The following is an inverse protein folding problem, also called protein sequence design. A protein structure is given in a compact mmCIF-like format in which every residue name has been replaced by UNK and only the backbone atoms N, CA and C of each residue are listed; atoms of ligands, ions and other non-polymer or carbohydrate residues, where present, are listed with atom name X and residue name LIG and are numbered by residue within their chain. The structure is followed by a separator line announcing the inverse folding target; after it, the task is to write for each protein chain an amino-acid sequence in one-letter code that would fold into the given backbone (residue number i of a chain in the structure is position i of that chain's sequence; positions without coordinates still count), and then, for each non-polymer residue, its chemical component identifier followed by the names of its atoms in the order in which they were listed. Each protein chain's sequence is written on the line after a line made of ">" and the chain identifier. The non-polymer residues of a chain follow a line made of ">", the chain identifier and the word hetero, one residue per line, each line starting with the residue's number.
data_IF_743135946849
#
_entry.id   IF_743135946849
#
_cell.length_a   1.000
_cell.length_b   1.000
_cell.length_c   1.000
_cell.angle_alpha   90.00
_cell.angle_beta   90.00
_cell.angle_gamma   90.00
#
_symmetry.space_group_name_H-M   'P 1'
#
loop_
_entity.id
_entity.type
_entity.pdbx_description
1 polymer ?
#
# COMPACT_ATOMS: atom_id res chain seq x y z
N UNK A 1 8.67 13.41 28.08
CA UNK A 1 8.54 12.49 27.04
C UNK A 1 7.81 12.58 25.80
N UNK A 2 8.19 12.61 24.66
CA UNK A 2 8.21 12.82 23.53
C UNK A 2 7.21 12.25 23.30
N UNK A 3 5.98 11.54 22.82
CA UNK A 3 4.91 10.72 22.02
C UNK A 3 5.94 10.33 20.65
N UNK A 4 5.33 9.69 19.97
CA UNK A 4 5.43 9.27 19.45
C UNK A 4 4.02 8.47 18.22
N UNK A 5 4.15 8.68 17.17
CA UNK A 5 3.07 8.34 15.98
C UNK A 5 2.86 6.97 15.76
N UNK A 6 2.27 6.52 16.08
CA UNK A 6 2.08 4.77 15.74
C UNK A 6 0.71 4.34 15.10
N UNK A 7 -0.07 4.95 14.72
CA UNK A 7 -0.98 4.95 13.95
C UNK A 7 -1.30 6.38 13.36
N UNK A 8 -1.78 6.09 12.10
CA UNK A 8 -2.47 7.39 10.88
C UNK A 8 -3.28 7.01 10.35
N UNK A 9 -4.78 7.20 10.30
CA UNK A 9 -5.53 6.87 9.48
C UNK A 9 -6.05 8.50 8.65
N UNK A 10 -5.55 8.42 7.30
CA UNK A 10 -5.97 9.44 6.34
C UNK A 10 -7.31 8.99 5.42
N UNK A 11 -7.69 7.94 5.84
CA UNK A 11 -8.74 7.45 4.92
C UNK A 11 -9.91 8.57 4.30
N UNK A 12 -10.62 8.73 3.22
CA UNK A 12 -11.76 9.99 2.96
C UNK A 12 -11.07 11.19 3.19
N UNK A 13 -9.88 11.39 3.12
CA UNK A 13 -9.47 12.83 3.12
C UNK A 13 -9.06 13.54 1.56
N UNK A 14 -10.12 13.25 0.55
CA UNK A 14 -9.90 13.17 -0.61
C UNK A 14 -8.45 13.64 -0.95
N UNK A 15 -7.92 13.16 -1.07
CA UNK A 15 -6.21 13.04 -1.60
C UNK A 15 -6.19 12.84 -2.87
N UNK A 16 -6.21 14.06 -3.67
CA UNK A 16 -5.99 14.13 -4.85
C UNK A 16 -4.72 13.96 -5.60
N UNK A 17 -3.48 14.74 -4.36
CA UNK A 17 -1.99 14.59 -4.78
C UNK A 17 -1.57 13.16 -4.61
N UNK A 18 -0.64 12.93 -5.40
CA UNK A 18 0.05 11.84 -5.46
C UNK A 18 0.88 11.76 -4.28
N UNK A 19 0.94 10.53 -3.66
CA UNK A 19 1.93 10.52 -1.88
C UNK A 19 3.37 10.55 -2.92
N UNK A 20 4.00 11.47 -3.00
CA UNK A 20 5.39 11.82 -3.51
C UNK A 20 6.20 11.10 -2.52
N UNK A 21 7.45 10.51 -2.99
CA UNK A 21 8.71 10.67 -2.18
C UNK A 21 9.49 11.42 -1.47
N UNK A 22 9.02 12.72 -1.72
CA UNK A 22 9.51 13.54 -0.64
C UNK A 22 8.39 13.73 0.57
N UNK A 23 7.29 13.03 0.95
CA UNK A 23 5.91 13.01 1.89
C UNK A 23 6.45 12.58 3.69
N UNK A 24 6.72 13.63 4.14
CA UNK A 24 6.96 13.77 5.57
C UNK A 24 6.56 12.49 6.31
N UNK A 25 5.47 11.61 5.67
CA UNK A 25 4.92 10.37 6.04
C UNK A 25 5.89 9.51 6.44
N UNK A 26 6.93 9.50 5.26
CA UNK A 26 7.88 8.68 5.26
C UNK A 26 9.30 8.31 6.47
N UNK A 27 8.92 9.44 7.14
CA UNK A 27 9.67 9.84 8.27
C UNK A 27 9.21 9.05 9.73
N UNK A 28 8.22 8.82 9.97
CA UNK A 28 7.30 7.88 10.72
C UNK A 28 7.52 6.67 10.67
N UNK A 29 9.16 6.58 11.38
CA UNK A 29 9.60 4.93 11.34
C UNK A 29 9.10 4.42 12.58
N UNK A 30 7.98 4.81 13.48
CA UNK A 30 7.51 4.09 14.40
C UNK A 30 5.76 3.72 14.42
N UNK A 31 5.49 4.10 12.80
CA UNK A 31 4.33 3.72 12.54
C UNK A 31 4.05 2.50 12.74
N UNK A 32 2.56 1.88 12.92
CA UNK A 32 2.08 0.44 13.21
C UNK A 32 1.12 0.28 12.19
N UNK A 33 0.08 1.32 11.95
CA UNK A 33 -0.80 1.38 11.33
C UNK A 33 -0.99 2.74 10.65
N UNK A 34 -1.21 2.54 9.22
CA UNK A 34 -1.35 3.41 8.11
C UNK A 34 -2.47 2.95 6.79
N UNK A 35 -3.27 3.81 7.52
CA UNK A 35 -4.39 4.03 6.40
C UNK A 35 -4.74 5.01 5.48
N UNK A 36 -4.63 4.65 4.17
CA UNK A 36 -4.45 5.47 3.05
C UNK A 36 -6.30 5.10 2.05
N UNK A 37 -7.04 4.23 2.95
CA UNK A 37 -7.71 3.88 1.86
C UNK A 37 -9.32 5.23 1.38
N UNK A 38 -9.61 4.90 0.19
CA UNK A 38 -10.36 5.31 -0.02
C UNK A 38 -10.55 6.89 -0.46
N UNK A 39 -8.77 7.25 -0.67
CA UNK A 39 -8.44 8.24 -1.58
C UNK A 39 -8.17 7.92 -3.24
N UNK A 40 -7.95 8.96 -3.86
CA UNK A 40 -7.74 8.88 -5.70
C UNK A 40 -6.39 9.72 -5.82
N UNK A 41 -5.70 8.46 -5.83
CA UNK A 41 -4.13 8.59 -6.12
C UNK A 41 -4.20 8.78 -7.55
N UNK A 42 -5.26 8.81 -8.68
CA UNK A 42 -4.81 8.62 -10.35
C UNK A 42 -4.26 8.06 -10.56
N UNK A 43 -4.66 6.93 -10.35
CA UNK A 43 -3.31 5.07 -11.20
C UNK A 43 -1.72 5.74 -10.85
N UNK A 44 -1.77 6.77 -9.52
CA UNK A 44 -0.39 6.50 -9.52
C UNK A 44 0.80 5.49 -8.74
N UNK A 45 1.67 5.47 -9.11
CA UNK A 45 2.53 4.35 -8.48
C UNK A 45 2.72 4.41 -7.15
N UNK A 46 2.44 3.16 -6.34
CA UNK A 46 3.26 3.21 -4.98
C UNK A 46 4.57 3.45 -4.95
N UNK A 47 4.82 4.83 -3.98
CA UNK A 47 6.80 5.00 -3.58
C UNK A 47 7.03 4.34 -3.34
N UNK A 48 8.61 3.87 -3.65
CA UNK A 48 9.57 2.57 -3.23
C UNK A 48 9.77 3.08 -1.52
N UNK A 49 9.80 4.71 -1.54
CA UNK A 49 10.18 5.19 -0.20
C UNK A 49 9.24 4.78 1.25
N UNK A 50 7.80 4.42 0.72
CA UNK A 50 6.83 3.07 1.46
C UNK A 50 7.61 2.53 2.09
N UNK A 51 8.89 1.58 1.83
CA UNK A 51 9.58 0.64 2.75
C UNK A 51 10.58 1.31 3.41
N UNK A 52 10.55 2.57 3.75
CA UNK A 52 11.11 3.09 4.98
C UNK A 52 10.28 3.15 5.97
N UNK A 53 9.26 2.92 6.31
CA UNK A 53 8.01 2.34 7.12
C UNK A 53 8.22 1.13 7.62
N UNK A 54 9.58 0.68 7.70
CA UNK A 54 9.84 -1.35 7.87
C UNK A 54 9.63 -1.57 8.88
N UNK A 55 8.82 -0.65 10.14
CA UNK A 55 7.98 -0.86 11.68
C UNK A 55 6.69 -1.45 10.90
N UNK A 56 6.28 -1.31 9.83
CA UNK A 56 4.69 -1.22 9.64
C UNK A 56 4.26 -2.57 9.28
N UNK A 57 3.37 -2.94 10.27
CA UNK A 57 2.56 -4.58 10.18
C UNK A 57 1.04 -4.25 9.55
N UNK A 58 0.79 -2.66 9.66
CA UNK A 58 -0.79 -2.94 8.68
C UNK A 58 -0.26 -1.72 7.70
N UNK A 59 -0.40 -1.91 6.11
CA UNK A 59 -0.78 -0.82 5.37
C UNK A 59 -2.15 -0.89 4.45
N UNK A 60 -3.11 -0.26 4.08
CA UNK A 60 -4.08 -0.07 3.77
C UNK A 60 -4.17 1.35 2.71
N UNK A 61 -4.36 0.30 0.94
CA UNK A 61 -4.45 1.44 0.27
C UNK A 61 -5.83 0.78 -0.83
N UNK A 62 -6.82 0.75 0.00
CA UNK A 62 -8.13 -0.10 -0.83
C UNK A 62 -8.91 0.98 -1.54
N UNK A 63 -9.25 0.98 -2.76
CA UNK A 63 -9.88 1.78 -2.98
C UNK A 63 -9.57 3.40 -2.76
N UNK A 64 -7.99 3.41 -3.27
CA UNK A 64 -7.34 4.69 -3.20
C UNK A 64 -6.87 4.84 -4.52
N UNK A 65 -7.23 3.88 -5.47
CA UNK A 65 -6.78 4.77 -7.29
C UNK A 65 -5.31 4.36 -7.14
N UNK A 66 -5.09 3.83 -6.43
CA UNK A 66 -3.39 3.35 -7.05
C UNK A 66 -3.43 2.41 -8.19
N UNK A 67 -2.11 2.47 -8.74
CA UNK A 67 -1.72 1.88 -10.27
C UNK A 67 -0.27 1.65 -10.35
N UNK A 68 -0.12 0.82 -11.80
CA UNK A 68 1.33 0.56 -12.37
C UNK A 68 1.76 -0.69 -11.30
N UNK A 69 2.74 -0.99 -10.87
CA UNK A 69 3.60 -1.51 -10.35
C UNK A 69 3.91 -1.72 -8.85
N UNK A 70 3.90 -2.69 -8.18
CA UNK A 70 4.33 -2.69 -6.63
C UNK A 70 5.53 -3.07 -6.92
N UNK A 71 6.59 -1.39 -5.99
CA UNK A 71 7.89 -1.53 -6.62
C UNK A 71 8.47 -2.73 -5.24
N UNK A 72 9.70 -3.49 -5.35
CA UNK A 72 10.44 -4.54 -5.13
C UNK A 72 10.57 -4.12 -3.76
N UNK A 73 10.42 -2.93 -3.33
CA UNK A 73 11.34 -2.78 -2.17
C UNK A 73 10.26 -2.66 -1.19
N UNK A 74 9.13 -3.35 -1.28
CA UNK A 74 7.96 -3.56 -0.45
C UNK A 74 8.22 -4.69 -0.01
N UNK A 75 9.29 -5.50 -0.24
CA UNK A 75 10.03 -6.93 0.48
C UNK A 75 10.78 -6.72 1.29
N UNK A 76 11.54 -5.23 1.22
CA UNK A 76 12.61 -5.34 2.42
C UNK A 76 11.43 -4.98 3.99
N UNK A 77 9.94 -4.94 3.78
CA UNK A 77 9.25 -4.41 4.49
C UNK A 77 8.64 -5.89 5.43
N UNK A 78 9.91 -6.42 6.41
CA UNK A 78 9.84 -7.54 6.90
C UNK A 78 8.12 -7.87 7.94
N UNK A 79 8.35 -6.69 8.54
CA UNK A 79 6.93 -6.10 10.08
C UNK A 79 5.87 -6.22 9.21
N UNK A 80 5.79 -6.01 7.57
CA UNK A 80 4.17 -6.23 7.09
C UNK A 80 3.48 -7.48 7.20
N UNK A 81 2.61 -7.45 7.23
CA UNK A 81 1.51 -8.47 7.55
C UNK A 81 0.45 -8.32 6.87
N UNK A 82 -0.51 -7.47 6.24
CA UNK A 82 -1.57 -6.52 5.92
C UNK A 82 -1.23 -5.57 4.95
N UNK A 83 -1.53 -6.01 3.58
CA UNK A 83 -1.28 -5.23 2.57
C UNK A 83 -2.55 -5.27 1.70
N UNK A 84 -3.25 -4.33 1.77
CA UNK A 84 -4.26 -4.43 1.19
C UNK A 84 -4.90 -3.28 0.14
N UNK A 85 -4.87 -3.70 -1.43
CA UNK A 85 -5.01 -3.56 -2.40
C UNK A 85 -6.31 -3.96 -3.49
N UNK A 86 -7.55 -3.81 -2.85
CA UNK A 86 -8.40 -4.06 -3.03
C UNK A 86 -9.08 -2.66 -3.63
N UNK A 87 -9.75 -3.19 -4.75
CA UNK A 87 -10.53 -1.77 -5.95
C UNK A 87 -12.06 -2.31 -5.97
N UNK A 88 -12.69 -1.32 -5.94
CA UNK A 88 -14.12 -1.62 -6.64
C UNK A 88 -14.10 -2.30 -7.98
N UNK A 89 -14.50 -2.99 -7.99
CA UNK A 89 -13.78 -4.27 -9.07
C UNK A 89 -14.51 -3.46 -10.35
N UNK A 90 -14.21 -4.40 -11.57
CA UNK A 90 -14.54 -4.30 -13.11
C UNK A 90 -14.76 -3.38 -14.23
N UNK A 91 -13.22 -2.86 -14.53
CA UNK A 91 -13.21 -2.30 -15.93
C UNK A 91 -11.77 -2.37 -16.46
N UNK A 92 -10.84 -3.33 -16.61
CA UNK A 92 -9.60 -3.82 -16.92
C UNK A 92 -9.57 -5.19 -17.72
N UNK A 93 -10.05 -5.45 -18.33
CA UNK A 93 -10.38 -6.49 -19.40
C UNK A 93 -8.59 -6.71 -20.24
N UNK A 94 -7.96 -7.79 -19.58
CA UNK A 94 -7.02 -8.13 -19.70
C UNK A 94 -5.62 -8.36 -19.76
N UNK A 95 -5.17 -8.15 -18.34
CA UNK A 95 -4.18 -8.47 -17.98
C UNK A 95 -3.62 -8.65 -16.42
N UNK A 96 -3.17 -9.92 -16.70
CA UNK A 96 -3.08 -11.15 -16.42
C UNK A 96 -2.81 -10.96 -14.69
N UNK A 97 -3.30 -11.18 -13.81
CA UNK A 97 -2.94 -10.56 -12.27
C UNK A 97 -1.83 -11.32 -12.11
N UNK A 98 -1.31 -12.12 -12.32
CA UNK A 98 0.27 -12.83 -12.24
C UNK A 98 1.16 -12.60 -12.81
N UNK A 99 0.75 -11.20 -13.59
CA UNK A 99 2.00 -10.92 -14.55
C UNK A 99 2.59 -9.55 -13.81
N UNK A 100 2.03 -9.18 -12.60
CA UNK A 100 2.18 -7.84 -12.06
C UNK A 100 3.10 -8.47 -10.67
N UNK A 101 2.86 -9.32 -10.38
CA UNK A 101 3.19 -9.96 -8.92
C UNK A 101 4.21 -10.94 -9.17
N UNK A 102 5.23 -11.08 -9.79
CA UNK A 102 6.50 -11.75 -10.44
C UNK A 102 7.36 -11.70 -9.52
N UNK A 103 7.26 -10.78 -8.60
CA UNK A 103 8.56 -10.36 -7.59
C UNK A 103 8.75 -11.29 -6.45
N UNK A 104 9.31 -12.57 -6.39
CA UNK A 104 9.50 -14.06 -5.84
C UNK A 104 9.32 -13.47 -4.01
N UNK A 105 8.55 -13.74 -3.25
CA UNK A 105 8.61 -14.02 -1.70
C UNK A 105 7.45 -14.03 -0.97
N UNK A 106 5.92 -13.92 -1.81
CA UNK A 106 4.87 -12.98 -0.85
C UNK A 106 4.07 -14.67 -0.97
N UNK A 107 3.36 -15.24 -0.23
CA UNK A 107 2.12 -16.65 -0.39
C UNK A 107 1.18 -15.51 -0.32
N UNK A 108 0.60 -15.89 -1.56
CA UNK A 108 -0.70 -15.04 -2.10
C UNK A 108 -1.47 -16.36 -2.03
N UNK A 109 -2.68 -15.52 -0.70
CA UNK A 109 -4.03 -16.37 -1.05
C UNK A 109 -5.08 -15.07 -2.04
N UNK A 110 -5.03 -15.04 -3.35
CA UNK A 110 -6.05 -14.63 -4.10
C UNK A 110 -7.44 -14.92 -4.04
N UNK A 111 -7.99 -14.90 -3.76
CA UNK A 111 -9.54 -14.70 -4.24
C UNK A 111 -9.55 -13.73 -4.70
N UNK A 112 -10.44 -13.71 -5.81
CA UNK A 112 -10.74 -12.92 -7.11
C UNK A 112 -11.87 -11.69 -6.99
N UNK A 113 -11.71 -11.35 -5.17
CA UNK A 113 -12.56 -10.54 -4.91
C UNK A 113 -12.15 -9.69 -3.71
N UNK A 114 -10.74 -10.05 -3.29
CA UNK A 114 -10.25 -9.44 -2.45
C UNK A 114 -8.46 -9.00 -2.21
N UNK A 115 -7.69 -8.64 -2.74
CA UNK A 115 -6.80 -8.22 -3.13
C UNK A 115 -5.90 -7.80 -1.94
N UNK A 116 -5.83 -8.96 -0.49
CA UNK A 116 -5.53 -8.93 0.62
C UNK A 116 -4.25 -9.57 0.46
N UNK A 117 -3.08 -9.28 0.64
CA UNK A 117 -2.25 -9.56 0.72
C UNK A 117 -1.39 -10.01 2.09
N UNK A 118 -1.42 -10.90 2.57
CA UNK A 118 -1.25 -11.63 4.21
C UNK A 118 0.38 -12.56 3.34
N UNK A 119 1.70 -11.68 4.08
CA UNK A 119 3.03 -11.75 3.70
C UNK A 119 3.56 -12.70 4.64
#
# INVERSE_FOLDING_TARGET
>A
MAGRVIGLDLSLESMSDRIGNSSGLFALKHLQSLNLAYNYFEEAQIPSRLANLANLPYLNLSKAGVGGEIPIEISSMTRLVTLDLSTFYTRTLLADPDSQLKSTSFKTSVSSENYILIV
#
